data_IF_453916164761
#
_entry.id   IF_453916164761
#
_cell.length_a   1.000
_cell.length_b   1.000
_cell.length_c   1.000
_cell.angle_alpha   90.00
_cell.angle_beta   90.00
_cell.angle_gamma   90.00
#
_symmetry.space_group_name_H-M   'P 1'
#
loop_
_entity.id
_entity.type
_entity.pdbx_description
1 polymer ?
#
# COMPACT_ATOMS: atom_id res chain seq x y z
N UNK A 1 28.54 -2.10 58.89
CA UNK A 1 27.45 -2.26 57.39
C UNK A 1 26.41 -2.79 57.39
N UNK A 2 25.27 -1.69 57.55
CA UNK A 2 23.97 -2.17 57.03
C UNK A 2 23.80 -2.88 56.63
N UNK A 3 23.51 -4.19 56.63
CA UNK A 3 22.63 -5.22 55.72
C UNK A 3 21.08 -5.07 55.39
N UNK A 4 20.74 -3.84 55.99
CA UNK A 4 19.17 -3.59 55.53
C UNK A 4 18.59 -3.09 54.61
N UNK A 5 19.91 -2.43 53.66
CA UNK A 5 19.27 -1.78 52.37
C UNK A 5 19.36 -2.31 50.97
N UNK A 6 19.66 -3.82 51.10
CA UNK A 6 19.64 -4.38 49.73
C UNK A 6 18.36 -5.01 49.57
N UNK A 7 17.55 -5.41 50.68
CA UNK A 7 16.60 -6.13 50.21
C UNK A 7 15.59 -4.93 49.94
N UNK A 8 15.48 -3.26 50.61
CA UNK A 8 14.62 -2.68 50.10
C UNK A 8 14.68 -1.72 48.44
N UNK A 9 16.18 -1.81 48.39
CA UNK A 9 16.27 -1.43 47.07
C UNK A 9 16.04 -2.18 46.16
N UNK A 10 16.32 -3.90 46.25
CA UNK A 10 15.66 -4.87 45.07
C UNK A 10 14.41 -4.79 45.29
N UNK A 11 13.35 -4.72 46.27
CA UNK A 11 11.93 -4.40 45.89
C UNK A 11 11.41 -3.39 45.19
N UNK A 12 11.93 -1.89 45.34
CA UNK A 12 11.58 -0.85 44.74
C UNK A 12 12.32 -1.05 43.23
N UNK A 13 13.54 -1.68 42.79
CA UNK A 13 13.38 -1.94 41.61
C UNK A 13 12.55 -2.65 40.87
N UNK A 14 11.82 -4.16 41.33
CA UNK A 14 11.16 -5.32 40.94
C UNK A 14 10.16 -4.30 41.03
N UNK A 15 9.47 -3.93 42.04
CA UNK A 15 8.26 -2.74 41.60
C UNK A 15 7.94 -1.88 40.59
N UNK A 16 9.11 -0.88 40.29
CA UNK A 16 9.33 -0.43 39.72
C UNK A 16 9.75 -0.95 37.89
N UNK A 17 10.57 -2.01 37.78
CA UNK A 17 10.56 -2.68 36.65
C UNK A 17 8.82 -3.48 36.49
N UNK A 18 8.21 -3.86 37.11
CA UNK A 18 7.11 -4.62 36.70
C UNK A 18 5.92 -3.70 36.39
N UNK A 19 5.85 -2.36 37.26
CA UNK A 19 5.20 -1.22 36.43
C UNK A 19 5.44 -0.92 35.11
N UNK A 20 6.71 -0.73 35.04
CA UNK A 20 6.78 -0.02 33.55
C UNK A 20 6.42 -1.42 32.98
N UNK A 21 6.27 -2.55 32.98
CA UNK A 21 6.06 -3.62 31.62
C UNK A 21 5.03 -4.02 31.82
N UNK A 22 3.72 -3.81 32.87
CA UNK A 22 2.38 -3.67 33.00
C UNK A 22 2.11 -2.65 32.29
N UNK A 23 2.72 -0.92 32.23
CA UNK A 23 2.25 0.12 31.27
C UNK A 23 2.82 -0.30 29.70
N UNK A 24 3.77 -0.69 29.75
CA UNK A 24 4.02 -1.42 28.30
C UNK A 24 3.00 -2.15 27.81
N UNK A 25 2.50 -3.09 28.48
CA UNK A 25 1.74 -4.18 28.13
C UNK A 25 0.30 -3.40 28.10
N UNK A 26 0.17 -2.60 28.75
CA UNK A 26 -1.41 -1.75 28.84
C UNK A 26 -1.51 -0.59 27.60
N UNK A 27 -0.81 0.08 27.62
CA UNK A 27 -0.50 1.01 26.46
C UNK A 27 -0.88 0.99 25.29
N UNK A 28 -0.48 0.02 24.32
CA UNK A 28 -0.78 -0.07 23.10
C UNK A 28 -2.36 -1.38 22.84
N UNK A 29 -2.94 -0.81 24.21
CA UNK A 29 -4.40 -1.54 24.59
C UNK A 29 -5.47 -0.55 24.95
N UNK A 30 -4.77 0.52 25.07
CA UNK A 30 -5.71 1.97 25.82
C UNK A 30 -5.44 2.99 24.69
N UNK A 31 -4.57 2.85 23.92
CA UNK A 31 -4.30 3.77 23.02
C UNK A 31 -4.26 3.12 21.36
N UNK A 32 -5.41 2.64 21.01
CA UNK A 32 -5.06 2.07 19.49
C UNK A 32 -4.74 2.72 18.63
N UNK A 33 -4.18 4.10 18.37
CA UNK A 33 -3.89 4.97 17.45
C UNK A 33 -2.11 4.85 17.84
N UNK A 34 -1.30 4.31 18.68
CA UNK A 34 -0.23 4.05 18.29
C UNK A 34 0.56 3.30 17.12
N UNK A 35 1.30 4.01 16.60
CA UNK A 35 2.27 3.35 15.51
C UNK A 35 3.08 2.20 16.24
N UNK A 36 3.54 1.06 15.91
CA UNK A 36 3.84 -0.09 16.78
C UNK A 36 5.35 -0.77 15.79
N UNK A 37 5.26 -0.27 14.73
CA UNK A 37 6.27 -1.11 13.32
C UNK A 37 6.76 0.39 12.81
N UNK A 38 8.09 0.66 13.18
CA UNK A 38 8.69 1.28 12.37
C UNK A 38 9.17 0.32 11.41
N UNK A 39 8.94 1.10 9.90
CA UNK A 39 9.06 0.41 8.62
C UNK A 39 10.41 0.31 8.31
N UNK A 40 11.58 -0.16 8.80
CA UNK A 40 13.02 -0.53 8.78
C UNK A 40 12.94 -1.50 7.58
N UNK A 41 12.33 -2.83 7.55
CA UNK A 41 12.46 -3.98 6.74
C UNK A 41 10.98 -4.36 6.05
N UNK A 42 11.44 -4.77 4.66
CA UNK A 42 10.16 -5.22 4.25
C UNK A 42 8.91 -5.80 4.69
N UNK A 43 9.24 -6.83 5.57
CA UNK A 43 8.14 -7.04 6.36
C UNK A 43 7.42 -6.62 7.19
N UNK A 44 8.58 -5.22 8.12
CA UNK A 44 8.08 -4.18 8.77
C UNK A 44 7.21 -3.46 8.14
N UNK A 45 7.29 -2.80 6.65
CA UNK A 45 6.75 -2.13 5.88
C UNK A 45 5.35 -2.52 5.46
N UNK A 46 5.22 -3.97 4.99
CA UNK A 46 3.67 -4.67 5.02
C UNK A 46 2.78 -4.79 5.80
N UNK A 47 3.70 -4.68 7.24
CA UNK A 47 2.66 -4.97 8.56
C UNK A 47 2.19 -3.51 8.66
N UNK A 48 2.95 -2.74 8.36
CA UNK A 48 2.94 -1.06 8.78
C UNK A 48 1.61 -0.73 8.30
N UNK A 49 1.80 -0.61 6.81
CA UNK A 49 0.77 -0.32 5.51
C UNK A 49 -0.55 -0.76 6.23
N UNK A 50 -0.12 -1.92 6.24
CA UNK A 50 -1.89 -2.89 6.73
C UNK A 50 -2.07 -2.81 8.52
N UNK A 51 -1.53 -2.16 8.82
CA UNK A 51 -1.79 -1.66 10.54
C UNK A 51 -2.34 0.17 10.34
N UNK A 52 -1.47 0.88 9.57
CA UNK A 52 -2.07 2.06 9.15
C UNK A 52 -3.38 1.90 8.37
N UNK A 53 -4.02 0.71 7.71
CA UNK A 53 -5.18 0.64 7.28
C UNK A 53 -6.12 1.04 8.16
N UNK A 54 -5.88 -0.13 9.22
CA UNK A 54 -6.56 -0.47 10.34
C UNK A 54 -6.94 0.71 11.84
N UNK A 55 -5.68 1.11 11.34
CA UNK A 55 -5.74 2.25 12.79
C UNK A 55 -5.88 3.86 12.64
N UNK A 56 -5.66 4.10 11.05
CA UNK A 56 -6.02 4.97 10.56
C UNK A 56 -7.85 5.36 10.69
N UNK A 57 -7.94 6.63 10.98
CA UNK A 57 -9.96 6.75 10.50
C UNK A 57 -9.82 6.56 9.25
N UNK A 58 -11.30 5.51 8.31
CA UNK A 58 -11.31 4.81 7.16
C UNK A 58 -11.47 5.83 6.88
N UNK A 59 -11.21 5.67 5.05
CA UNK A 59 -11.56 6.85 3.41
C UNK A 59 -11.89 5.90 2.69
N UNK A 60 -12.90 6.80 1.98
CA UNK A 60 -13.48 6.24 1.24
C UNK A 60 -12.96 5.18 0.20
N UNK A 61 -11.18 5.70 -0.47
CA UNK A 61 -11.01 4.81 -1.44
C UNK A 61 -9.93 4.56 -0.77
N UNK A 62 -10.02 2.87 -0.96
CA UNK A 62 -8.84 2.40 -1.10
C UNK A 62 -7.77 1.88 -2.19
N UNK A 63 -6.29 2.01 -2.01
CA UNK A 63 -5.54 1.56 -3.21
C UNK A 63 -4.84 0.10 -2.53
N UNK A 64 -5.26 -0.67 -3.68
CA UNK A 64 -4.48 -2.44 -3.14
C UNK A 64 -3.60 -2.70 -3.99
N UNK A 65 -2.42 -2.93 -4.09
CA UNK A 65 -1.31 -3.08 -4.88
C UNK A 65 0.00 -3.64 -4.99
N UNK A 66 1.31 -3.63 -5.55
CA UNK A 66 2.32 -3.75 -5.29
C UNK A 66 3.17 -3.22 -4.82
N UNK A 67 4.27 -2.70 -4.91
CA UNK A 67 5.49 -1.93 -4.75
C UNK A 67 5.17 -0.83 -5.78
N UNK A 68 4.65 -0.70 -6.45
CA UNK A 68 4.25 0.15 -7.45
C UNK A 68 3.43 0.95 -6.80
N UNK A 69 2.58 0.79 -6.86
CA UNK A 69 1.61 1.44 -5.87
C UNK A 69 1.63 2.20 -4.59
N UNK A 70 2.53 1.19 -4.16
CA UNK A 70 3.39 2.10 -2.41
C UNK A 70 3.80 2.96 -2.68
N UNK A 71 4.41 3.33 -3.84
CA UNK A 71 4.71 4.78 -4.11
C UNK A 71 3.70 5.87 -4.36
N UNK A 72 2.63 5.45 -4.67
CA UNK A 72 1.81 6.43 -4.48
C UNK A 72 1.04 7.03 -2.74
N UNK A 73 2.04 8.22 -2.33
CA UNK A 73 1.79 8.47 -1.23
C UNK A 73 0.16 9.13 -1.01
N UNK A 74 -0.21 8.82 -0.07
CA UNK A 74 -1.63 9.16 0.03
C UNK A 74 -1.47 11.01 0.13
N UNK A 75 -0.85 11.43 0.00
CA UNK A 75 -0.16 12.61 0.58
C UNK A 75 -0.60 13.39 -0.99
N UNK A 76 -0.30 12.86 -2.67
CA UNK A 76 -0.20 12.56 -3.59
C UNK A 76 -1.42 13.25 -4.21
N UNK A 77 -2.33 12.79 -3.67
CA UNK A 77 -3.95 12.54 -3.83
C UNK A 77 -4.90 14.02 -3.34
N UNK A 78 -5.34 14.84 -4.54
CA UNK A 78 -5.63 16.13 -4.09
C UNK A 78 -7.14 15.62 -3.37
N UNK A 79 -8.13 15.01 -3.38
CA UNK A 79 -9.39 14.79 -2.98
C UNK A 79 -8.90 14.28 -1.35
N UNK A 80 -8.06 13.80 -0.67
CA UNK A 80 -7.51 13.84 0.49
C UNK A 80 -8.28 12.24 1.28
N UNK A 81 -8.99 11.74 0.11
CA UNK A 81 -9.93 10.73 0.87
C UNK A 81 -9.42 8.90 0.20
N UNK A 82 -8.36 9.02 -0.32
CA UNK A 82 -7.41 7.86 -0.28
C UNK A 82 -6.29 7.09 0.87
N UNK A 83 -6.52 5.89 1.01
CA UNK A 83 -5.52 5.38 2.24
C UNK A 83 -5.34 4.39 0.72
N UNK A 84 -3.65 4.53 1.09
CA UNK A 84 -2.44 3.72 0.58
C UNK A 84 -2.62 2.37 1.15
N UNK A 85 -3.67 1.01 0.97
CA UNK A 85 -2.96 -0.06 1.29
C UNK A 85 -1.91 -1.42 0.71
N UNK A 86 -1.41 -0.65 -0.44
CA UNK A 86 -0.27 -1.25 -1.32
C UNK A 86 0.49 -2.14 -0.86
N UNK A 87 1.04 -3.17 -0.98
CA UNK A 87 1.85 -4.38 0.10
C UNK A 87 3.33 -3.88 -0.99
N UNK A 88 4.27 -2.95 -0.18
CA UNK A 88 5.72 -3.74 -0.87
C UNK A 88 6.21 -5.18 -1.06
N UNK A 89 6.49 -5.30 -2.25
CA UNK A 89 6.76 -6.37 -2.46
C UNK A 89 6.13 -7.93 -2.45
N UNK A 90 4.53 -7.10 -2.43
CA UNK A 90 3.39 -8.05 -2.09
C UNK A 90 2.62 -8.21 -3.68
N UNK A 91 1.16 -8.29 -3.21
CA UNK A 91 0.51 -8.30 -4.62
C UNK A 91 -1.21 -7.76 -3.77
N UNK A 92 -1.72 -7.06 -4.97
CA UNK A 92 -2.99 -6.47 -4.84
C UNK A 92 -4.10 -8.17 -4.01
N UNK A 93 -4.03 -9.05 -4.36
CA UNK A 93 -4.55 -9.75 -3.87
C UNK A 93 -4.66 -10.15 -3.08
N UNK A 94 -3.16 -9.76 -2.04
CA UNK A 94 -3.12 -9.84 -0.31
C UNK A 94 -4.01 -9.03 0.08
N UNK A 95 -3.80 -7.44 -0.41
CA UNK A 95 -4.95 -6.54 0.00
C UNK A 95 -6.15 -6.41 -0.09
N UNK A 96 -6.52 -7.10 -0.91
CA UNK A 96 -8.17 -7.23 -1.36
C UNK A 96 -8.57 -8.41 -0.20
N UNK A 97 -7.64 -9.60 -0.17
CA UNK A 97 -8.31 -10.31 0.56
C UNK A 97 -8.72 -10.17 2.11
N UNK A 98 -7.49 -9.02 2.60
CA UNK A 98 -7.37 -8.66 4.38
C UNK A 98 -8.37 -8.05 4.65
N UNK A 99 -9.17 -7.10 2.69
CA UNK A 99 -10.64 -5.98 3.33
C UNK A 99 -11.47 -7.09 3.41
N UNK A 100 -11.77 -7.74 2.61
CA UNK A 100 -12.67 -9.03 2.55
C UNK A 100 -12.69 -9.70 3.66
N UNK A 101 -11.70 -9.83 4.44
CA UNK A 101 -12.08 -10.36 5.99
C UNK A 101 -12.29 -9.40 7.01
N UNK A 102 -11.93 -8.35 6.10
CA UNK A 102 -12.52 -7.27 7.70
C UNK A 102 -13.46 -6.18 7.19
N UNK A 103 -14.73 -7.05 7.52
CA UNK A 103 -16.23 -6.11 6.96
C UNK A 103 -16.43 -4.96 7.86
N UNK A 104 -15.91 -4.99 8.95
CA UNK A 104 -15.69 -3.65 9.62
C UNK A 104 -15.56 -2.71 9.41
N UNK A 105 -14.23 -2.47 8.49
CA UNK A 105 -13.51 -1.73 8.19
C UNK A 105 -13.70 -1.58 6.30
N UNK A 106 -14.75 -1.02 5.51
CA UNK A 106 -15.21 -1.50 4.37
C UNK A 106 -14.64 -0.42 3.70
N UNK A 107 -13.73 -0.04 2.48
CA UNK A 107 -14.40 0.90 1.67
C UNK A 107 -15.16 1.18 1.28
N UNK A 108 -15.33 2.89 0.07
CA UNK A 108 -16.45 2.40 -0.73
C UNK A 108 -15.93 1.78 -1.85
N UNK A 109 -14.89 2.22 -2.44
CA UNK A 109 -14.08 2.04 -3.52
C UNK A 109 -12.53 0.93 -3.03
N UNK A 110 -12.82 0.24 -3.90
CA UNK A 110 -11.19 -0.82 -4.03
C UNK A 110 -10.42 -0.18 -5.40
N UNK A 111 -9.35 0.75 -5.38
CA UNK A 111 -8.72 0.76 -6.69
C UNK A 111 -7.56 -0.55 -6.72
N UNK A 112 -7.40 -1.36 -7.75
CA UNK A 112 -6.44 -2.22 -7.77
C UNK A 112 -5.49 -2.00 -8.99
N UNK A 113 -4.21 -2.31 -8.59
CA UNK A 113 -3.15 -2.30 -9.18
C UNK A 113 -3.21 -3.27 -10.19
N UNK A 114 -3.24 -3.71 -11.43
CA UNK A 114 -3.03 -4.93 -12.20
C UNK A 114 -1.59 -5.15 -12.92
N UNK A 115 -0.43 -4.43 -12.41
CA UNK A 115 0.66 -4.75 -12.37
C UNK A 115 1.51 -6.58 -12.44
N UNK A 116 0.83 -7.04 -11.12
CA UNK A 116 1.62 -7.68 -10.23
C UNK A 116 0.48 -9.13 -10.04
N UNK A 117 0.07 -9.79 -11.24
CA UNK A 117 -0.66 -10.46 -10.88
C UNK A 117 0.10 -12.27 -10.58
N UNK A 118 1.31 -12.13 -10.31
CA UNK A 118 1.98 -13.54 -10.59
C UNK A 118 2.40 -13.81 -9.22
N UNK A 119 2.03 -12.83 -8.32
CA UNK A 119 2.42 -13.18 -6.84
C UNK A 119 1.14 -13.78 -5.94
N UNK A 120 1.15 -15.02 -5.19
CA UNK A 120 0.03 -15.24 -4.57
C UNK A 120 -0.57 -14.51 -3.13
N UNK A 121 -1.38 -14.55 -2.36
CA UNK A 121 -2.22 -14.10 -1.37
C UNK A 121 -0.83 -14.53 -0.15
N UNK A 122 -0.32 -13.92 0.50
CA UNK A 122 0.29 -13.87 1.57
C UNK A 122 -0.64 -13.77 2.58
N UNK A 123 -0.64 -15.04 3.10
CA UNK A 123 -1.13 -15.77 3.97
C UNK A 123 -0.82 -15.58 5.66
N UNK A 124 0.20 -15.52 5.80
CA UNK A 124 0.79 -14.98 6.95
C UNK A 124 0.27 -13.92 7.44
N UNK A 125 0.46 -12.82 6.26
CA UNK A 125 -0.27 -11.13 6.64
C UNK A 125 -1.97 -11.38 6.21
N UNK A 126 -2.36 -12.17 6.03
CA UNK A 126 -3.75 -12.45 5.91
C UNK A 126 -4.27 -12.55 7.19
N UNK A 127 -3.79 -14.00 7.90
CA UNK A 127 -3.94 -14.35 9.21
C UNK A 127 -3.90 -12.93 10.96
N UNK A 128 -3.07 -12.14 10.50
CA UNK A 128 -2.15 -11.56 10.97
C UNK A 128 -3.39 -10.28 11.32
N UNK A 129 -4.26 -9.96 10.18
CA UNK A 129 -5.15 -8.79 10.23
C UNK A 129 -6.21 -9.47 10.67
N UNK A 130 -6.63 -10.60 10.64
CA UNK A 130 -8.04 -11.17 10.15
C UNK A 130 -9.04 -10.37 10.95
N UNK A 131 -10.05 -10.57 10.68
CA UNK A 131 -11.32 -9.81 10.80
C UNK A 131 -11.10 -8.34 12.04
N UNK A 132 -9.91 -7.41 11.49
CA UNK A 132 -9.74 -6.66 11.54
C UNK A 132 -8.79 -5.82 12.73
N UNK A 133 -8.58 -7.61 13.45
CA UNK A 133 -7.57 -7.58 14.79
C UNK A 133 -6.02 -7.03 14.25
N UNK A 134 -5.82 -5.61 14.56
CA UNK A 134 -4.63 -5.28 14.80
C UNK A 134 -3.58 -5.97 16.26
N UNK A 135 -2.52 -6.58 15.43
CA UNK A 135 -1.66 -7.75 16.48
C UNK A 135 -0.85 -6.54 17.38
N UNK A 136 -1.63 -6.82 18.66
CA UNK A 136 -1.67 -5.55 19.86
C UNK A 136 -0.11 -6.57 20.54
N UNK A 137 0.79 -6.13 20.00
CA UNK A 137 2.48 -6.41 20.67
C UNK A 137 2.26 -5.86 22.22
N UNK A 138 3.60 -6.62 23.17
CA UNK A 138 4.18 -5.02 24.08
C UNK A 138 4.67 -3.99 23.42
N UNK A 139 3.91 -2.63 24.32
CA UNK A 139 4.74 -1.47 24.02
C UNK A 139 6.61 -1.96 23.60
N UNK A 140 6.77 -1.35 22.72
CA UNK A 140 8.48 -1.68 22.92
C UNK A 140 8.79 0.28 22.66
N UNK A 141 9.36 1.05 23.64
CA UNK A 141 9.50 2.19 24.11
C UNK A 141 10.04 3.11 22.95
N UNK A 142 11.44 2.51 22.55
CA UNK A 142 12.02 3.22 21.90
C UNK A 142 11.60 2.90 20.64
N UNK A 143 11.26 1.52 19.39
CA UNK A 143 10.42 1.48 18.80
C UNK A 143 9.35 2.29 18.39
N UNK A 144 8.41 2.18 19.43
CA UNK A 144 7.24 3.11 19.20
C UNK A 144 7.62 4.98 19.14
N UNK A 145 8.90 4.95 19.34
CA UNK A 145 8.86 6.44 19.20
C UNK A 145 9.83 6.57 18.26
N UNK A 146 10.45 5.56 17.58
CA UNK A 146 11.21 6.26 16.21
C UNK A 146 9.89 5.52 15.26
N UNK A 147 8.88 4.90 15.51
CA UNK A 147 7.49 4.61 14.31
C UNK A 147 6.41 6.07 14.56
N UNK A 148 6.38 6.83 15.46
CA UNK A 148 5.67 7.81 15.97
C UNK A 148 6.56 9.12 15.56
N UNK A 149 7.80 9.12 15.30
CA UNK A 149 8.85 10.04 14.66
C UNK A 149 8.57 9.59 12.80
N UNK A 150 8.74 8.98 12.57
CA UNK A 150 8.52 8.47 11.31
C UNK A 150 6.78 8.76 10.80
N UNK A 151 6.14 8.40 11.35
CA UNK A 151 5.08 9.29 10.81
C UNK A 151 4.49 10.58 11.17
N UNK A 152 4.97 11.42 12.07
CA UNK A 152 5.42 12.60 12.02
C UNK A 152 6.18 13.20 10.62
N UNK A 153 7.36 12.90 10.78
CA UNK A 153 7.91 13.08 9.62
C UNK A 153 7.32 13.40 8.42
N UNK A 154 6.70 11.92 8.10
CA UNK A 154 6.57 11.59 6.98
C UNK A 154 5.36 12.50 6.23
N UNK A 155 4.16 12.85 7.48
CA UNK A 155 3.27 12.95 6.78
C UNK A 155 2.89 15.07 7.09
N UNK A 156 4.24 15.38 8.45
CA UNK A 156 3.71 16.50 7.56
C UNK A 156 4.92 17.43 7.63
N UNK A 157 5.86 17.01 7.30
CA UNK A 157 7.28 18.21 6.90
C UNK A 157 7.79 17.71 5.40
N UNK A 158 7.69 15.99 5.07
CA UNK A 158 7.91 15.21 3.69
C UNK A 158 7.28 15.81 2.87
N UNK A 159 5.86 15.88 2.59
CA UNK A 159 4.57 15.83 2.00
C UNK A 159 3.85 16.82 1.73
N UNK A 160 4.30 18.35 2.16
CA UNK A 160 3.39 19.36 2.25
C UNK A 160 3.07 19.53 1.01
N UNK A 161 1.72 20.46 0.62
CA UNK A 161 1.31 20.80 -0.52
C UNK A 161 2.32 21.37 -1.52
N UNK A 162 2.63 22.62 -1.02
CA UNK A 162 4.14 23.16 -1.54
C UNK A 162 5.05 22.56 -1.94
N UNK A 163 5.32 21.59 -0.97
CA UNK A 163 6.83 20.92 -1.20
C UNK A 163 6.23 19.63 -2.46
N UNK A 164 4.90 18.88 -2.39
CA UNK A 164 4.72 18.51 -3.62
C UNK A 164 4.77 18.95 -4.95
N UNK A 165 4.30 20.20 -4.70
CA UNK A 165 4.56 21.63 -5.86
C UNK A 165 6.06 21.74 -6.69
N UNK A 166 6.43 21.68 -5.34
CA UNK A 166 8.03 21.89 -5.62
C UNK A 166 8.54 20.98 -6.85
N UNK A 167 7.67 19.42 -5.95
CA UNK A 167 8.18 18.49 -6.95
C UNK A 167 7.89 18.28 -8.31
N UNK A 168 6.51 18.63 -8.38
CA UNK A 168 6.63 18.87 -10.18
C UNK A 168 6.68 19.72 -10.88
N UNK A 169 7.52 20.85 -10.13
CA UNK A 169 7.78 22.11 -11.26
C UNK A 169 9.48 21.76 -11.24
N UNK A 170 10.38 20.38 -10.77
CA UNK A 170 11.76 20.19 -11.23
C UNK A 170 11.55 19.84 -12.69
N UNK A 171 12.10 19.76 -13.28
CA UNK A 171 12.68 19.08 -14.86
C UNK A 171 12.39 17.40 -14.36
N UNK A 172 12.06 16.59 -15.54
CA UNK A 172 12.66 16.11 -15.48
C UNK A 172 13.72 15.08 -15.44
N UNK A 173 14.38 14.61 -14.61
CA UNK A 173 15.78 13.74 -14.36
C UNK A 173 15.97 12.96 -15.28
N UNK A 174 16.84 12.83 -16.44
CA UNK A 174 17.18 11.68 -17.24
C UNK A 174 17.52 10.23 -16.81
N UNK A 175 16.79 9.22 -17.62
CA UNK A 175 16.58 7.92 -16.86
C UNK A 175 18.10 7.51 -17.05
N UNK A 176 18.87 7.30 -15.97
CA UNK A 176 20.02 6.62 -15.68
C UNK A 176 20.35 4.59 -15.59
N UNK A 177 19.22 4.28 -16.03
CA UNK A 177 19.01 3.23 -15.74
C UNK A 177 19.19 1.94 -16.63
N UNK A 178 19.36 2.20 -17.68
CA UNK A 178 19.91 1.46 -18.83
C UNK A 178 20.05 -0.21 -18.39
N UNK A 179 21.02 0.22 -17.44
CA UNK A 179 21.79 -1.13 -16.86
C UNK A 179 20.74 -2.12 -15.97
N UNK A 180 19.58 -1.13 -14.96
CA UNK A 180 18.99 -1.92 -14.46
C UNK A 180 17.84 -2.66 -14.84
N UNK A 181 17.61 -1.76 -15.95
CA UNK A 181 16.28 -2.33 -17.18
C UNK A 181 16.57 -3.32 -17.67
N UNK A 182 17.70 -3.72 -18.13
CA UNK A 182 18.03 -4.77 -18.97
C UNK A 182 18.09 -5.93 -17.69
N UNK A 183 18.48 -5.92 -16.80
CA UNK A 183 18.57 -6.72 -15.65
C UNK A 183 17.06 -7.31 -15.33
N UNK A 184 16.64 -6.05 -15.02
CA UNK A 184 14.94 -6.45 -14.50
C UNK A 184 14.13 -6.95 -16.26
N UNK A 185 14.57 -6.69 -17.51
CA UNK A 185 14.06 -7.33 -18.40
C UNK A 185 14.29 -9.09 -18.30
N UNK A 186 15.71 -9.39 -17.82
CA UNK A 186 16.50 -10.75 -18.21
C UNK A 186 15.52 -11.45 -16.95
N UNK A 187 15.12 -10.89 -15.67
CA UNK A 187 14.66 -11.63 -14.76
C UNK A 187 13.07 -12.03 -15.31
N UNK A 188 12.50 -10.79 -15.60
CA UNK A 188 11.06 -10.73 -15.62
C UNK A 188 10.69 -11.63 -17.45
N UNK A 189 11.58 -11.97 -18.17
CA UNK A 189 11.37 -12.65 -19.68
C UNK A 189 11.18 -14.15 -19.02
N UNK A 190 10.84 -14.58 -17.77
CA UNK A 190 10.49 -16.01 -17.65
C UNK A 190 9.28 -16.71 -17.87
N UNK A 191 9.16 -17.52 -18.50
CA UNK A 191 7.68 -18.44 -18.61
C UNK A 191 7.16 -18.95 -18.06
N UNK A 192 7.87 -19.08 -16.70
CA UNK A 192 7.51 -19.80 -15.50
C UNK A 192 6.25 -18.73 -14.46
N UNK A 193 6.46 -17.56 -14.89
CA UNK A 193 5.65 -16.75 -14.55
C UNK A 193 4.23 -16.75 -15.13
N UNK A 194 3.95 -17.36 -16.19
CA UNK A 194 2.31 -17.05 -17.24
C UNK A 194 1.61 -17.86 -16.37
N UNK A 195 1.82 -18.83 -15.86
CA UNK A 195 1.19 -19.78 -14.73
C UNK A 195 0.29 -19.39 -13.62
N UNK A 196 1.58 -18.54 -12.81
CA UNK A 196 1.27 -17.66 -11.62
C UNK A 196 0.30 -16.31 -11.70
N UNK A 197 0.75 -15.94 -13.21
CA UNK A 197 -0.42 -14.70 -13.54
C UNK A 197 -1.97 -15.11 -14.10
N UNK A 198 -2.11 -16.60 -14.47
CA UNK A 198 -2.97 -16.87 -15.23
C UNK A 198 -4.00 -17.29 -13.65
N UNK A 199 -3.11 -18.20 -12.35
CA UNK A 199 -4.36 -17.96 -11.17
C UNK A 199 -4.25 -16.78 -10.22
N UNK A 200 -3.40 -16.17 -10.51
CA UNK A 200 -3.14 -15.14 -9.74
C UNK A 200 -4.77 -13.63 -10.40
N UNK A 201 -4.98 -14.13 -11.62
CA UNK A 201 -5.83 -13.22 -12.55
C UNK A 201 -7.68 -14.10 -12.04
N UNK A 202 -7.13 -15.32 -11.82
CA UNK A 202 -8.36 -15.82 -11.69
C UNK A 202 -9.11 -15.39 -10.18
N UNK A 203 -8.06 -15.40 -9.37
CA UNK A 203 -8.36 -15.58 -7.81
C UNK A 203 -8.72 -13.68 -7.77
N UNK A 204 -8.19 -12.99 -8.52
CA UNK A 204 -8.70 -11.52 -8.45
C UNK A 204 -10.16 -11.59 -8.82
N UNK A 205 -10.25 -12.01 -9.93
CA UNK A 205 -12.28 -11.83 -10.50
C UNK A 205 -12.80 -12.70 -9.13
N UNK A 206 -12.33 -13.64 -8.63
CA UNK A 206 -13.05 -14.26 -7.66
C UNK A 206 -12.85 -13.26 -5.79
N UNK A 207 -12.19 -12.60 -5.70
CA UNK A 207 -11.79 -11.90 -4.69
C UNK A 207 -13.03 -10.43 -5.21
N UNK A 208 -12.80 -9.75 -6.33
CA UNK A 208 -13.97 -8.84 -7.12
C UNK A 208 -15.04 -9.11 -6.80
N UNK A 209 -15.68 -10.14 -7.48
CA UNK A 209 -16.83 -10.95 -7.31
C UNK A 209 -17.61 -10.79 -5.56
N UNK A 210 -16.56 -11.01 -5.05
CA UNK A 210 -16.79 -11.37 -3.61
C UNK A 210 -17.33 -9.85 -3.05
N UNK A 211 -16.32 -8.63 -3.40
CA UNK A 211 -16.66 -7.85 -2.70
C UNK A 211 -17.20 -6.80 -3.44
N UNK A 212 -17.89 -7.25 -4.73
CA UNK A 212 -19.04 -6.31 -5.23
C UNK A 212 -20.16 -6.63 -4.51
N UNK A 213 -20.53 -8.07 -4.37
CA UNK A 213 -21.37 -8.36 -3.75
C UNK A 213 -21.66 -7.95 -2.13
N UNK A 214 -20.67 -7.67 -1.69
CA UNK A 214 -20.73 -6.94 -0.74
C UNK A 214 -21.10 -5.50 -0.60
N UNK A 215 -20.79 -4.71 -2.12
CA UNK A 215 -21.83 -3.42 -2.26
C UNK A 215 -20.32 -2.65 -2.43
N UNK A 216 -18.90 -3.09 -2.56
CA UNK A 216 -17.66 -2.35 -2.37
C UNK A 216 -17.49 -1.88 -3.73
N UNK A 217 -17.23 -1.10 -4.77
CA UNK A 217 -17.00 -0.27 -5.70
C UNK A 217 -15.57 -1.19 -6.50
N UNK A 218 -15.51 -1.78 -7.23
CA UNK A 218 -13.80 -1.91 -8.18
C UNK A 218 -13.91 -1.15 -8.86
N UNK A 219 -12.21 -1.16 -9.24
CA UNK A 219 -11.74 0.06 -10.20
C UNK A 219 -10.26 -0.61 -10.40
N UNK A 220 -10.24 -0.61 -11.88
CA UNK A 220 -8.46 -0.81 -12.15
C UNK A 220 -7.98 -0.76 -12.49
N UNK A 221 -6.81 -0.34 -12.17
CA UNK A 221 -5.70 0.57 -13.16
C UNK A 221 -4.67 -0.06 -13.10
N UNK A 222 -3.14 0.44 -14.00
CA UNK A 222 -2.45 0.56 -14.02
C UNK A 222 -0.99 1.12 -13.69
N UNK A 223 -0.26 0.82 -13.18
CA UNK A 223 1.08 2.20 -12.95
C UNK A 223 1.85 1.67 -14.16
N UNK A 224 2.63 3.14 -14.73
CA UNK A 224 3.14 3.22 -15.96
C UNK A 224 4.46 2.51 -15.73
N UNK A 225 4.70 1.69 -16.42
CA UNK A 225 6.23 1.06 -16.45
C UNK A 225 7.13 2.63 -17.31
N UNK A 226 8.28 2.47 -17.61
CA UNK A 226 9.34 2.91 -18.86
C UNK A 226 8.90 2.21 -19.83
N UNK A 227 9.41 2.81 -20.74
CA UNK A 227 8.94 2.48 -22.35
C UNK A 227 9.54 0.80 -22.94
N UNK A 228 10.76 0.28 -22.26
CA UNK A 228 11.13 -0.80 -22.35
C UNK A 228 10.67 -1.61 -21.66
N UNK A 229 10.36 -1.49 -19.87
CA UNK A 229 9.73 -2.51 -19.30
C UNK A 229 8.32 -2.49 -19.74
N UNK A 230 7.25 -1.51 -19.93
CA UNK A 230 6.01 -1.85 -20.70
C UNK A 230 5.54 -2.33 -21.67
N UNK A 231 7.15 -3.12 -22.53
CA UNK A 231 7.06 -3.96 -23.42
C UNK A 231 7.25 -5.35 -23.20
N UNK A 232 8.01 -5.70 -22.09
CA UNK A 232 8.28 -6.92 -21.45
C UNK A 232 7.31 -7.78 -21.87
N UNK A 233 7.94 -9.17 -21.62
CA UNK A 233 7.26 -10.24 -22.00
C UNK A 233 6.51 -10.05 -20.55
N UNK A 234 7.21 -9.79 -19.20
CA UNK A 234 6.33 -10.10 -17.73
C UNK A 234 5.11 -8.91 -18.11
N UNK A 235 5.53 -7.79 -18.54
CA UNK A 235 3.97 -6.58 -18.91
C UNK A 235 2.43 -7.31 -19.47
N UNK A 236 3.08 -8.00 -20.98
CA UNK A 236 2.27 -8.50 -21.70
C UNK A 236 1.58 -10.17 -21.40
N UNK A 237 2.38 -10.42 -20.34
CA UNK A 237 1.61 -11.69 -19.79
C UNK A 237 0.29 -10.99 -18.76
N UNK A 238 0.93 -10.04 -18.11
CA UNK A 238 -0.09 -9.62 -16.47
C UNK A 238 -1.52 -9.29 -17.51
N UNK A 239 -1.11 -8.46 -18.51
CA UNK A 239 -2.02 -7.86 -19.35
C UNK A 239 -3.53 -8.39 -20.14
N UNK A 240 -2.79 -9.97 -20.66
CA UNK A 240 -2.93 -11.31 -21.28
C UNK A 240 -4.23 -12.26 -20.45
N UNK A 241 -3.25 -12.31 -18.99
CA UNK A 241 -3.67 -13.12 -17.65
C UNK A 241 -4.93 -12.38 -17.62
N UNK A 242 -5.29 -10.98 -17.32
CA UNK A 242 -5.99 -10.02 -16.67
C UNK A 242 -7.56 -9.97 -17.83
N UNK A 243 -7.13 -10.37 -19.00
CA UNK A 243 -7.77 -10.29 -20.26
C UNK A 243 -8.71 -10.97 -20.35
N UNK A 244 -7.89 -12.74 -19.89
CA UNK A 244 -8.66 -13.57 -19.63
C UNK A 244 -10.09 -13.44 -18.55
N UNK A 245 -10.20 -12.71 -17.84
CA UNK A 245 -10.61 -12.57 -16.79
C UNK A 245 -11.85 -11.33 -16.55
N UNK A 246 -11.06 -10.35 -16.92
CA UNK A 246 -11.83 -8.59 -17.23
C UNK A 246 -11.30 -8.25 -18.71
N UNK A 247 -12.72 -8.03 -18.56
CA UNK A 247 -12.52 -7.47 -20.62
C UNK A 247 -12.09 -6.54 -20.65
N UNK A 248 -10.93 -6.40 -22.06
CA UNK A 248 -9.65 -4.86 -21.81
C UNK A 248 -11.11 -3.38 -21.84
N UNK A 249 -12.40 -3.88 -22.39
CA UNK A 249 -13.31 -2.66 -22.48
C UNK A 249 -14.04 -2.59 -21.53
N UNK A 250 -13.81 -3.02 -20.57
CA UNK A 250 -14.70 -3.53 -18.64
C UNK A 250 -14.68 -2.03 -18.66
N UNK A 251 -15.96 -1.49 -18.19
CA UNK A 251 -16.09 0.00 -17.44
C UNK A 251 -15.32 0.50 -16.19
N UNK A 252 -14.59 -1.33 -15.61
CA UNK A 252 -14.22 -0.61 -13.90
C UNK A 252 -13.15 -0.12 -14.44
N UNK A 253 -11.90 -0.68 -15.42
CA UNK A 253 -10.97 -0.04 -16.29
C UNK A 253 -10.82 1.27 -16.12
N UNK A 254 -9.79 1.86 -14.94
CA UNK A 254 -9.81 3.26 -15.25
C UNK A 254 -8.86 4.27 -16.58
N UNK A 255 -9.50 4.84 -17.62
CA UNK A 255 -8.74 5.88 -18.46
C UNK A 255 -8.25 7.34 -17.68
N UNK A 256 -6.98 6.20 -17.90
CA UNK A 256 -5.84 7.95 -17.08
C UNK A 256 -5.19 9.07 -17.86
N UNK A 257 -5.34 10.06 -17.55
CA UNK A 257 -4.76 11.01 -18.84
C UNK A 257 -3.62 11.87 -17.83
N UNK A 258 -2.79 11.28 -18.26
CA UNK A 258 -1.48 11.92 -17.96
C UNK A 258 -0.31 12.15 -19.26
N UNK A 259 0.91 13.28 -19.02
CA UNK A 259 1.73 13.33 -20.14
C UNK A 259 2.92 12.27 -19.74
N UNK A 260 2.79 10.70 -20.35
CA UNK A 260 3.24 9.43 -20.17
C UNK A 260 4.70 10.10 -20.76
N UNK A 261 5.29 10.91 -21.35
CA UNK A 261 6.26 11.56 -22.24
C UNK A 261 7.10 12.29 -20.84
N UNK A 262 6.57 12.96 -19.68
CA UNK A 262 7.38 12.92 -18.61
C UNK A 262 7.44 12.44 -17.70
N UNK A 263 7.36 11.10 -17.54
CA UNK A 263 7.04 10.25 -16.41
C UNK A 263 8.81 9.49 -16.51
N UNK A 264 8.97 9.32 -15.59
CA UNK A 264 10.63 8.32 -15.40
C UNK A 264 10.53 7.56 -13.93
N UNK A 265 11.31 6.62 -14.36
CA UNK A 265 11.35 5.76 -12.71
C UNK A 265 12.58 6.05 -12.02
N UNK A 266 12.81 6.01 -10.86
CA UNK A 266 14.00 6.12 -9.87
C UNK A 266 14.87 5.46 -10.48
N UNK A 267 16.13 4.78 -9.69
CA UNK A 267 17.36 4.41 -9.78
C UNK A 267 17.23 2.92 -10.10
N UNK A 268 16.05 2.53 -9.58
CA UNK A 268 15.92 1.07 -9.52
C UNK A 268 15.34 0.64 -11.26
N UNK A 269 14.72 1.48 -12.00
CA UNK A 269 14.31 1.77 -13.34
C UNK A 269 12.96 0.67 -13.59
N UNK A 270 12.55 0.81 -12.59
CA UNK A 270 10.92 0.00 -12.31
C UNK A 270 10.25 0.82 -11.95
N UNK A 271 10.41 1.43 -10.47
CA UNK A 271 9.23 2.26 -9.57
C UNK A 271 9.14 3.75 -10.00
N UNK A 272 8.32 4.44 -10.35
CA UNK A 272 8.08 5.94 -10.74
C UNK A 272 8.97 6.75 -9.61
N UNK A 273 9.63 7.60 -10.45
CA UNK A 273 10.46 8.86 -8.91
C UNK A 273 8.79 9.29 -8.63
N UNK A 274 9.72 10.55 -7.45
CA UNK A 274 8.16 11.15 -6.86
C UNK A 274 7.79 12.27 -7.33
N UNK A 275 8.51 12.40 -8.46
CA UNK A 275 7.69 13.77 -9.36
C UNK A 275 6.76 12.64 -9.77
N UNK A 276 7.20 11.50 -11.05
CA UNK A 276 6.21 10.89 -11.70
C UNK A 276 5.06 10.14 -10.77
N UNK A 277 5.76 9.66 -9.71
CA UNK A 277 4.23 9.38 -9.20
C UNK A 277 3.36 10.26 -8.76
N UNK A 278 3.73 11.60 -8.03
CA UNK A 278 2.62 12.94 -7.69
C UNK A 278 1.99 13.03 -8.87
N UNK A 279 2.63 13.19 -10.11
CA UNK A 279 2.00 13.20 -11.51
C UNK A 279 0.48 11.99 -11.97
N UNK A 280 1.35 11.11 -11.65
CA UNK A 280 0.63 9.84 -12.03
C UNK A 280 -0.61 9.70 -10.97
N UNK A 281 -0.11 10.01 -9.44
CA UNK A 281 -1.74 9.67 -8.26
C UNK A 281 -2.60 11.36 -8.90
N UNK A 282 -2.24 12.37 -8.65
CA UNK A 282 -3.28 13.21 -9.18
C UNK A 282 -4.19 12.05 -10.56
N UNK A 283 -3.33 12.44 -11.59
CA UNK A 283 -4.47 11.41 -12.50
C UNK A 283 -5.11 10.60 -12.12
N UNK A 284 -4.56 9.53 -11.68
CA UNK A 284 -5.55 8.28 -10.77
C UNK A 284 -6.75 8.63 -10.17
N UNK A 285 -6.38 9.92 -8.68
CA UNK A 285 -7.55 10.08 -8.04
C UNK A 285 -8.51 11.15 -8.87
N UNK A 286 -8.17 11.80 -10.09
CA UNK A 286 -9.33 12.26 -11.31
C UNK A 286 -10.05 11.45 -11.74
N UNK A 287 -9.45 10.50 -12.05
CA UNK A 287 -10.28 9.42 -13.06
C UNK A 287 -11.36 8.87 -11.63
N UNK A 288 -10.67 8.37 -10.16
CA UNK A 288 -11.52 7.79 -9.05
C UNK A 288 -12.46 8.65 -9.40
N UNK A 289 -12.55 9.55 -9.23
CA UNK A 289 -13.42 10.54 -8.71
C UNK A 289 -14.93 10.81 -9.84
N UNK A 290 -13.90 10.91 -10.92
CA UNK A 290 -15.07 10.98 -12.56
C UNK A 290 -15.45 9.64 -12.49
N UNK A 291 -15.03 8.63 -12.39
CA UNK A 291 -16.38 7.50 -12.16
C UNK A 291 -16.75 7.58 -11.06
N UNK A 292 -16.45 8.09 -9.91
CA UNK A 292 -17.70 8.02 -8.91
C UNK A 292 -18.98 8.90 -8.83
N UNK A 293 -18.67 9.71 -9.57
CA UNK A 293 -19.49 11.25 -9.94
C UNK A 293 -20.24 10.63 -11.19
N UNK A 294 -19.94 10.14 -11.35
CA UNK A 294 -21.13 9.39 -13.10
C UNK A 294 -21.69 7.98 -12.25
N UNK A 295 -21.36 7.64 -11.67
CA UNK A 295 -22.37 6.56 -11.12
C UNK A 295 -23.05 7.47 -9.85
N UNK A 296 -23.15 8.00 -9.66
CA UNK A 296 -24.41 8.83 -8.69
C UNK A 296 -25.36 9.53 -9.68
N UNK A 297 -24.56 9.85 -10.32
CA UNK A 297 -25.83 11.05 -11.51
C UNK A 297 -26.44 9.67 -12.35
N UNK A 298 -25.87 8.10 -12.65
CA UNK A 298 -26.91 7.07 -13.32
C UNK A 298 -27.92 6.65 -12.43
N UNK A 299 -27.54 6.71 -11.21
CA UNK A 299 -28.13 6.36 -9.67
C UNK A 299 -29.14 7.13 -9.36
N UNK A 300 -29.21 8.94 -9.80
CA UNK A 300 -30.68 9.13 -9.43
C UNK A 300 -31.57 9.12 -9.98
N UNK A 301 -33.15 9.27 -9.85
CA UNK A 301 -34.16 8.92 -10.29
C UNK A 301 -34.60 9.83 -11.07
#
# INVERSE_FOLDING_TARGET
MDKAGAPAWLFKFAATFLLLWACCWAAPRLFANLPQFPPTTTDQMQVDVIDRYFRLPAQDVVLVGSSLSYRLKEQYFEHGDVRNAAINGGSPLTGMAIIAAAPAARPRVIAVETNVLDRSIDNDLLERFKNAKRPVDTLRPLRTLAAYYQDVKDDAITYSRARIKAIVARPPVPDHVAERVAMALGEWNEPTRREAMVKGAAALKSLVEKLEAEGITIVFYEVPYTSQLDRSVYATMARDALAGVISPDDERRLTLEYPAEELRSNADGIHLDDRSAVIFAAALDDAIHKKLTGHQRAAAP
#
